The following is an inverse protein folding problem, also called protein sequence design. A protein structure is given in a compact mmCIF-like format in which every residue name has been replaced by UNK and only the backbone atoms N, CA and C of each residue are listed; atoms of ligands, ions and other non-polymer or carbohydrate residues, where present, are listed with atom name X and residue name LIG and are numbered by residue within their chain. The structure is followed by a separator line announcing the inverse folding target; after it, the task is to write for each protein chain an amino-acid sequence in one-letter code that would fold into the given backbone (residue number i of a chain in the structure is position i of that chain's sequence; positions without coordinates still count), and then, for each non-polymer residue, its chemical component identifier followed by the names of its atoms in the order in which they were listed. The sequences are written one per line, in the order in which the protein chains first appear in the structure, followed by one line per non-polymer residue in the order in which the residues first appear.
data_IF_565401764371
#
_entry.id   IF_565401764371
#
_cell.length_a   1.000
_cell.length_b   1.000
_cell.length_c   1.000
_cell.angle_alpha   90.00
_cell.angle_beta   90.00
_cell.angle_gamma   90.00
#
_symmetry.space_group_name_H-M   'P 1'
#
loop_
_entity.id
_entity.type
_entity.pdbx_description
1 polymer ?
#
# COMPACT_ATOMS: atom_id res chain seq x y z
N UNK A 1 -14.20 -38.03 44.93
CA UNK A 1 -14.51 -37.14 45.71
C UNK A 1 -15.91 -36.15 45.17
N UNK A 2 -16.91 -36.12 45.76
CA UNK A 2 -17.49 -34.68 45.24
C UNK A 2 -17.75 -33.89 45.73
N UNK A 3 -17.16 -32.47 45.12
CA UNK A 3 -17.05 -31.30 46.32
C UNK A 3 -18.30 -30.64 46.62
N UNK A 4 -18.55 -30.29 48.02
CA UNK A 4 -19.61 -29.88 48.84
C UNK A 4 -20.07 -28.47 47.99
N UNK A 5 -21.49 -28.06 47.75
CA UNK A 5 -22.11 -27.37 47.11
C UNK A 5 -21.42 -25.82 47.90
N UNK A 6 -21.00 -25.96 49.31
CA UNK A 6 -20.54 -24.66 49.97
C UNK A 6 -19.40 -24.14 49.12
N UNK A 7 -18.37 -25.41 49.24
CA UNK A 7 -17.06 -25.04 48.75
C UNK A 7 -16.45 -24.46 47.24
N UNK A 8 -18.04 -25.31 46.58
CA UNK A 8 -17.95 -24.95 45.39
C UNK A 8 -18.64 -22.88 45.15
N UNK A 9 -19.22 -22.47 45.90
CA UNK A 9 -19.99 -21.08 45.92
C UNK A 9 -18.56 -20.05 46.21
N UNK A 10 -17.99 -20.62 47.65
CA UNK A 10 -16.83 -20.05 47.82
C UNK A 10 -15.25 -19.76 46.65
N UNK A 11 -15.50 -21.00 45.75
CA UNK A 11 -14.51 -20.64 44.73
C UNK A 11 -15.17 -20.04 43.79
N UNK A 12 -16.37 -19.84 43.64
CA UNK A 12 -16.49 -19.31 42.35
C UNK A 12 -16.79 -17.40 42.68
N UNK A 13 -16.88 -17.36 44.41
CA UNK A 13 -16.68 -16.22 44.80
C UNK A 13 -15.40 -15.11 44.85
N UNK A 14 -14.54 -16.18 45.29
CA UNK A 14 -12.92 -16.26 45.12
C UNK A 14 -12.92 -15.72 43.87
N UNK A 15 -13.25 -16.65 42.79
CA UNK A 15 -12.91 -16.21 41.20
C UNK A 15 -13.40 -15.04 40.76
N UNK A 16 -14.49 -14.40 41.31
CA UNK A 16 -15.63 -13.12 40.80
C UNK A 16 -14.40 -11.81 41.44
N UNK A 17 -14.01 -12.05 43.16
CA UNK A 17 -13.49 -11.34 43.21
C UNK A 17 -11.61 -11.00 42.91
N UNK A 18 -11.29 -12.42 41.92
CA UNK A 18 -10.09 -12.03 41.34
C UNK A 18 -10.07 -11.49 40.33
N UNK A 19 -11.39 -10.95 39.26
CA UNK A 19 -11.37 -10.62 38.18
C UNK A 19 -11.69 -9.22 38.60
N UNK A 20 -12.30 -8.63 39.58
CA UNK A 20 -12.13 -7.08 40.05
C UNK A 20 -11.20 -6.50 40.24
N UNK A 21 -10.27 -7.35 40.46
CA UNK A 21 -8.91 -6.70 41.52
C UNK A 21 -7.39 -6.92 40.31
N UNK A 22 -7.87 -7.61 39.12
CA UNK A 22 -6.81 -7.04 37.89
C UNK A 22 -7.25 -5.54 37.57
N UNK A 23 -6.10 -4.47 37.69
CA UNK A 23 -6.45 -3.50 37.29
C UNK A 23 -5.98 -3.81 36.11
N UNK A 24 -7.61 -3.50 35.15
CA UNK A 24 -7.01 -3.31 33.64
C UNK A 24 -5.79 -3.15 32.82
N UNK A 25 -5.25 -2.16 33.50
CA UNK A 25 -4.11 -1.64 32.67
C UNK A 25 -3.02 -2.55 32.79
N UNK A 26 -2.94 -3.67 33.14
CA UNK A 26 -1.95 -4.46 33.19
C UNK A 26 -2.05 -5.87 32.65
N UNK A 27 -3.01 -5.93 31.71
CA UNK A 27 -3.51 -6.89 31.11
C UNK A 27 -3.33 -5.95 29.63
N UNK A 28 -3.26 -4.92 29.62
CA UNK A 28 -3.10 -4.28 28.35
C UNK A 28 -1.42 -4.10 27.69
N UNK A 29 -1.17 -3.71 28.47
CA UNK A 29 0.91 -3.96 28.48
C UNK A 29 1.35 -5.39 28.04
N UNK A 30 0.88 -6.37 28.44
CA UNK A 30 1.60 -7.56 27.69
C UNK A 30 0.85 -7.97 26.56
N UNK A 31 -0.09 -7.34 26.29
CA UNK A 31 -0.76 -7.85 24.80
C UNK A 31 -0.30 -7.21 23.52
N UNK A 32 0.63 -5.90 23.95
CA UNK A 32 1.23 -5.44 22.83
C UNK A 32 1.85 -5.62 21.95
N UNK A 33 3.22 -6.54 23.44
CA UNK A 33 4.45 -6.86 22.46
C UNK A 33 4.43 -8.00 22.12
N UNK A 34 3.58 -8.87 21.91
CA UNK A 34 3.75 -10.40 21.65
C UNK A 34 2.56 -10.61 19.95
N UNK A 35 1.67 -9.84 20.06
CA UNK A 35 0.70 -9.96 18.31
C UNK A 35 1.28 -8.67 17.60
N UNK A 36 2.60 -8.97 16.77
CA UNK A 36 2.87 -8.55 15.47
C UNK A 36 1.74 -9.76 14.57
N UNK A 37 1.28 -10.53 14.96
CA UNK A 37 0.88 -11.76 14.13
C UNK A 37 -0.60 -11.40 13.85
N UNK A 38 -1.58 -10.88 14.83
CA UNK A 38 -2.56 -10.15 13.87
C UNK A 38 -3.04 -8.83 13.25
N UNK A 39 -1.98 -8.24 12.98
CA UNK A 39 -1.95 -7.56 11.77
C UNK A 39 -1.94 -8.05 10.34
N UNK A 40 -1.78 -9.61 10.63
CA UNK A 40 -2.05 -10.44 9.07
C UNK A 40 -3.62 -11.50 9.13
N UNK A 41 -4.10 -11.04 9.98
CA UNK A 41 -5.52 -11.68 10.33
C UNK A 41 -6.73 -10.29 10.02
N UNK A 42 -6.34 -9.46 9.82
CA UNK A 42 -7.11 -8.18 9.12
C UNK A 42 -6.42 -8.38 7.58
N UNK A 43 -7.14 -9.09 6.90
CA UNK A 43 -7.59 -9.44 5.81
C UNK A 43 -6.54 -8.19 4.71
N UNK A 44 -5.46 -8.68 4.32
CA UNK A 44 -4.60 -7.79 3.39
C UNK A 44 -6.29 -7.58 2.42
N UNK A 45 -6.06 -6.57 3.21
CA UNK A 45 -7.74 -5.77 1.75
C UNK A 45 -6.85 -5.26 0.85
N UNK A 46 -7.07 -5.88 -0.63
CA UNK A 46 -6.15 -4.87 -1.54
C UNK A 46 -6.55 -3.67 -1.22
N UNK A 47 -5.32 -3.03 -1.66
CA UNK A 47 -4.94 -1.52 -0.69
C UNK A 47 -6.62 -0.80 -1.13
N UNK A 48 -7.30 -0.56 -1.34
CA UNK A 48 -8.71 0.12 -1.39
C UNK A 48 -8.31 0.92 -2.78
N UNK A 49 -9.23 0.19 -3.84
CA UNK A 49 -8.79 0.58 -5.19
C UNK A 49 -9.35 2.11 -4.82
N UNK A 50 -8.51 2.90 -4.67
CA UNK A 50 -8.87 4.33 -3.98
C UNK A 50 -9.77 4.84 -5.38
N UNK A 51 -10.83 5.63 -5.29
CA UNK A 51 -11.24 5.78 -6.04
C UNK A 51 -10.57 7.56 -5.85
N UNK A 52 -9.87 7.57 -5.92
CA UNK A 52 -8.63 8.80 -6.51
C UNK A 52 -9.80 9.39 -7.27
N UNK A 53 -9.98 10.49 -7.59
CA UNK A 53 -10.43 11.48 -8.76
C UNK A 53 -9.32 11.80 -9.53
N UNK A 54 -9.11 10.57 -10.12
CA UNK A 54 -8.13 10.88 -11.49
C UNK A 54 -8.67 12.12 -12.02
N UNK A 55 -7.63 13.03 -12.01
CA UNK A 55 -8.06 14.04 -13.30
C UNK A 55 -8.72 12.99 -14.48
N UNK A 56 -9.40 13.22 -15.05
CA UNK A 56 -9.81 12.76 -16.00
C UNK A 56 -8.68 12.60 -17.19
N UNK A 57 -8.28 11.77 -17.69
CA UNK A 57 -7.05 11.24 -18.85
C UNK A 57 -6.71 12.49 -19.71
N UNK A 58 -6.34 13.49 -19.59
CA UNK A 58 -6.31 14.66 -20.95
C UNK A 58 -7.05 13.90 -21.85
N UNK A 59 -8.23 15.18 -22.24
CA UNK A 59 -9.39 14.29 -22.98
C UNK A 59 -8.59 14.13 -24.21
N UNK A 60 -8.43 12.60 -24.87
CA UNK A 60 -8.03 12.12 -26.31
C UNK A 60 -8.14 13.42 -26.90
N UNK A 61 -7.09 14.52 -27.26
CA UNK A 61 -6.85 15.28 -27.99
C UNK A 61 -6.32 14.69 -29.15
N UNK A 62 -6.86 15.01 -30.58
CA UNK A 62 -6.40 13.56 -31.71
C UNK A 62 -5.30 13.94 -32.07
N UNK A 63 -4.14 13.86 -31.03
CA UNK A 63 -2.95 14.52 -31.55
C UNK A 63 -1.97 12.81 -31.30
N UNK A 64 -0.97 13.23 -31.93
CA UNK A 64 -0.04 12.62 -32.55
C UNK A 64 0.70 11.53 -31.01
N UNK A 65 0.85 10.52 -31.01
CA UNK A 65 1.28 10.24 -30.23
C UNK A 65 2.65 10.07 -29.96
N UNK A 66 2.90 10.14 -28.42
CA UNK A 66 4.61 10.26 -28.14
C UNK A 66 4.72 8.84 -27.34
N UNK A 67 5.60 8.04 -27.80
CA UNK A 67 6.36 6.80 -26.95
C UNK A 67 7.28 7.63 -25.83
N UNK A 68 6.94 7.18 -24.00
CA UNK A 68 7.64 7.55 -22.96
C UNK A 68 8.67 6.22 -22.59
N UNK A 69 9.87 5.90 -22.78
CA UNK A 69 10.45 5.27 -22.08
C UNK A 69 10.44 5.04 -20.53
N UNK A 70 10.31 4.51 -19.87
CA UNK A 70 9.88 4.37 -18.35
C UNK A 70 11.34 3.47 -17.92
N UNK A 71 12.21 4.04 -17.12
CA UNK A 71 13.43 3.22 -16.85
C UNK A 71 13.58 3.28 -15.50
N UNK A 72 13.93 2.14 -14.33
CA UNK A 72 13.58 1.89 -12.88
C UNK A 72 15.07 1.06 -12.85
N UNK A 73 16.33 1.57 -11.96
CA UNK A 73 17.15 0.79 -11.13
C UNK A 73 16.87 -0.16 -10.23
N UNK A 74 16.75 -1.28 -10.67
CA UNK A 74 16.24 -1.97 -9.16
C UNK A 74 16.43 -3.43 -9.76
N UNK A 75 17.92 -3.59 -9.32
CA UNK A 75 18.66 -5.28 -10.21
C UNK A 75 17.81 -6.44 -8.91
N UNK A 76 17.67 -5.74 -7.78
CA UNK A 76 17.37 -7.16 -7.01
C UNK A 76 15.89 -7.14 -6.78
N UNK A 77 15.01 -6.37 -6.96
CA UNK A 77 13.35 -6.56 -7.08
C UNK A 77 12.89 -7.87 -8.07
N UNK A 78 12.08 -8.10 -7.42
CA UNK A 78 10.73 -9.40 -8.17
C UNK A 78 10.23 -8.60 -9.22
N UNK A 79 9.13 -7.46 -8.36
CA UNK A 79 8.47 -7.24 -9.61
C UNK A 79 8.44 -5.72 -9.59
N UNK A 80 8.89 -4.76 -10.49
CA UNK A 80 8.48 -3.80 -11.10
C UNK A 80 7.49 -2.92 -11.49
N UNK A 81 6.46 -2.32 -11.34
CA UNK A 81 5.49 -1.43 -12.20
C UNK A 81 5.28 -0.09 -12.02
N UNK A 82 4.43 1.01 -13.05
CA UNK A 82 3.83 1.89 -12.78
C UNK A 82 2.52 1.82 -12.28
N UNK A 83 2.13 3.19 -11.95
CA UNK A 83 0.70 3.60 -11.88
C UNK A 83 0.91 4.90 -12.25
N UNK A 84 -0.68 5.99 -12.74
CA UNK A 84 -0.38 7.14 -12.53
C UNK A 84 -1.53 7.56 -13.56
N UNK A 85 -2.16 8.47 -14.11
CA UNK A 85 -3.03 9.25 -15.10
C UNK A 85 -3.75 8.54 -16.16
N UNK A 86 -2.14 8.14 -17.15
CA UNK A 86 -2.42 7.23 -18.49
C UNK A 86 -3.44 5.85 -17.79
N UNK A 87 -3.25 5.20 -16.83
CA UNK A 87 -3.36 3.58 -16.65
C UNK A 87 -4.30 3.69 -15.11
N UNK A 88 -5.14 4.77 -15.20
CA UNK A 88 -6.30 4.67 -14.28
C UNK A 88 -5.47 4.41 -12.59
N UNK A 89 -4.39 4.45 -12.24
CA UNK A 89 -3.64 4.69 -11.10
C UNK A 89 -3.71 3.32 -10.49
N UNK A 90 -3.66 1.81 -12.04
CA UNK A 90 -3.59 1.05 -11.56
C UNK A 90 -2.77 0.24 -11.78
N UNK A 91 -1.80 -0.27 -11.09
CA UNK A 91 0.44 -0.94 -10.85
C UNK A 91 -0.39 -2.43 -11.98
N UNK A 92 -1.41 -2.99 -11.84
CA UNK A 92 -1.77 -4.41 -12.31
C UNK A 92 -1.44 -4.20 -13.99
N UNK A 93 -2.12 -2.56 -14.27
CA UNK A 93 -2.03 -2.37 -16.08
C UNK A 93 -0.28 -1.87 -16.09
N UNK A 94 0.71 -1.37 -15.46
CA UNK A 94 1.57 -0.80 -15.62
C UNK A 94 2.57 -1.88 -15.77
N UNK A 95 2.83 -3.17 -15.32
CA UNK A 95 4.45 -3.82 -14.99
C UNK A 95 5.17 -3.20 -15.91
N UNK A 96 6.64 -3.13 -15.48
CA UNK A 96 8.16 -3.55 -16.18
C UNK A 96 8.86 -4.38 -16.47
N UNK A 97 9.69 -4.44 -17.14
CA UNK A 97 10.14 -5.59 -18.14
C UNK A 97 11.57 -5.48 -17.69
N UNK A 98 12.10 -6.53 -16.71
CA UNK A 98 13.67 -6.43 -16.56
C UNK A 98 14.09 -7.30 -17.40
N UNK A 99 15.35 -5.97 -17.86
CA UNK A 99 16.09 -6.21 -18.55
C UNK A 99 17.49 -6.76 -18.03
N UNK A 100 18.25 -7.33 -19.31
CA UNK A 100 19.49 -8.35 -18.80
C UNK A 100 21.00 -7.69 -17.74
N UNK A 101 20.68 -6.08 -17.93
CA UNK A 101 21.38 -5.38 -16.94
C UNK A 101 20.91 -4.91 -15.86
N UNK A 102 19.88 -5.49 -15.16
CA UNK A 102 19.31 -5.02 -14.63
C UNK A 102 18.46 -3.96 -13.77
N UNK A 103 18.29 -3.54 -15.04
CA UNK A 103 16.90 -2.60 -15.03
C UNK A 103 16.03 -2.51 -15.67
N UNK A 104 14.55 -2.33 -15.05
CA UNK A 104 13.28 -2.49 -15.38
C UNK A 104 12.42 -1.45 -16.45
N UNK A 105 12.36 -1.68 -17.34
CA UNK A 105 11.73 -0.93 -18.75
C UNK A 105 10.50 -1.03 -19.15
N UNK A 106 9.99 -0.12 -19.51
CA UNK A 106 8.67 -0.22 -20.36
C UNK A 106 8.55 1.17 -21.23
N UNK A 107 7.81 1.17 -22.16
CA UNK A 107 7.39 2.23 -22.96
C UNK A 107 5.43 2.16 -23.03
N UNK A 108 5.16 3.15 -22.91
CA UNK A 108 3.58 3.56 -23.06
C UNK A 108 3.81 5.15 -23.96
N UNK A 109 2.68 4.61 -24.73
CA UNK A 109 2.19 5.78 -25.74
C UNK A 109 1.50 6.89 -25.04
N UNK A 110 1.97 7.96 -25.04
CA UNK A 110 0.95 9.24 -24.40
C UNK A 110 0.95 10.23 -25.46
N UNK A 111 -0.30 11.17 -24.91
CA UNK A 111 -0.51 11.91 -26.21
C UNK A 111 0.07 13.17 -25.32
N UNK A 112 0.69 14.33 -26.08
CA UNK A 112 1.15 15.22 -25.21
C UNK A 112 0.14 15.85 -24.04
N UNK A 113 0.59 16.62 -23.39
CA UNK A 113 -0.11 16.76 -21.71
C UNK A 113 0.85 16.59 -20.75
N UNK A 114 0.01 16.71 -19.51
CA UNK A 114 0.82 16.91 -17.78
C UNK A 114 0.39 15.07 -17.17
N UNK A 115 0.92 14.88 -17.05
CA UNK A 115 0.62 13.59 -16.09
C UNK A 115 1.28 13.22 -14.95
N UNK A 116 0.29 13.19 -14.16
CA UNK A 116 0.97 12.45 -12.46
C UNK A 116 1.37 10.38 -12.39
N UNK A 117 2.47 10.03 -12.05
CA UNK A 117 2.79 8.80 -11.49
C UNK A 117 2.97 8.45 -10.62
N UNK A 118 3.47 7.20 -10.06
CA UNK A 118 4.35 6.31 -9.11
C UNK A 118 4.91 5.15 -9.49
N UNK A 119 5.90 4.77 -9.01
CA UNK A 119 6.03 2.83 -9.14
C UNK A 119 6.44 2.76 -7.77
N UNK A 120 5.68 1.21 -8.10
CA UNK A 120 5.70 0.79 -7.37
C UNK A 120 7.26 -0.99 -7.74
N UNK A 121 7.85 -0.36 -6.41
CA UNK A 121 8.91 -1.99 -6.55
C UNK A 121 8.80 -2.81 -5.35
N UNK A 122 8.55 -4.07 -5.62
CA UNK A 122 8.29 -5.25 -4.92
C UNK A 122 6.70 -5.07 -3.86
N UNK A 123 5.56 -4.22 -4.49
CA UNK A 123 5.00 -4.00 -3.70
C UNK A 123 4.89 -2.72 -2.97
N UNK A 124 6.05 -2.06 -2.71
CA UNK A 124 6.00 -0.61 -2.38
C UNK A 124 5.89 0.78 -3.55
N UNK A 125 4.80 1.19 -3.15
CA UNK A 125 4.47 2.88 -4.01
C UNK A 125 5.21 3.43 -3.83
N UNK A 126 6.40 4.67 -4.63
CA UNK A 126 6.53 5.64 -4.04
C UNK A 126 7.13 6.55 -5.63
N UNK A 127 7.58 7.93 -5.26
CA UNK A 127 8.07 8.84 -6.06
C UNK A 127 9.53 7.97 -6.99
N UNK A 128 9.16 8.67 -8.83
CA UNK A 128 10.62 7.69 -9.41
C UNK A 128 11.58 8.68 -8.79
N UNK A 129 12.57 8.00 -8.29
CA UNK A 129 13.67 8.97 -8.26
C UNK A 129 14.52 9.16 -9.71
N UNK A 130 14.45 9.17 -10.74
CA UNK A 130 14.55 9.57 -11.80
C UNK A 130 13.49 10.78 -12.52
N UNK A 131 12.18 11.36 -12.12
CA UNK A 131 12.25 11.76 -12.26
C UNK A 131 12.23 13.16 -12.07
N UNK A 132 12.15 14.25 -13.27
CA UNK A 132 12.73 15.64 -13.26
C UNK A 132 11.44 16.41 -12.40
N UNK A 133 9.99 15.94 -12.12
CA UNK A 133 9.39 16.97 -11.53
C UNK A 133 8.71 16.11 -10.55
N UNK A 134 8.28 16.53 -9.53
CA UNK A 134 7.05 16.29 -8.76
C UNK A 134 6.13 16.72 -8.42
N UNK A 135 4.84 16.50 -7.93
CA UNK A 135 3.71 17.53 -7.66
C UNK A 135 2.82 17.13 -6.31
N UNK A 136 2.52 17.99 -5.54
CA UNK A 136 1.82 17.78 -4.72
C UNK A 136 0.01 18.16 -4.75
N UNK A 137 -0.41 16.55 -4.73
CA UNK A 137 -1.97 16.76 -4.95
C UNK A 137 -2.65 16.81 -3.91
N UNK A 138 -3.15 17.43 -3.28
CA UNK A 138 -4.14 17.20 -1.85
C UNK A 138 -3.35 16.39 -0.94
N UNK A 139 -1.93 16.78 -1.24
CA UNK A 139 -1.07 15.95 0.35
C UNK A 139 -1.07 14.84 0.04
N UNK A 140 -0.60 14.46 -0.84
CA UNK A 140 -0.04 13.08 -1.91
C UNK A 140 1.02 13.87 -2.76
N UNK A 141 1.99 13.32 -2.54
CA UNK A 141 2.76 13.70 -3.90
C UNK A 141 3.47 12.75 -4.84
N UNK A 142 2.91 13.21 -6.06
CA UNK A 142 3.44 12.37 -7.53
C UNK A 142 4.41 12.90 -8.20
N UNK A 143 5.50 11.95 -8.99
CA UNK A 143 5.99 12.04 -9.87
C UNK A 143 5.13 12.74 -11.12
N UNK A 144 5.98 13.90 -11.67
CA UNK A 144 5.51 14.89 -12.69
C UNK A 144 5.92 14.05 -13.80
N UNK A 145 5.43 14.20 -15.22
CA UNK A 145 5.50 13.74 -16.54
C UNK A 145 5.17 14.65 -17.41
N UNK A 146 5.82 15.34 -18.23
CA UNK A 146 5.28 16.49 -18.93
C UNK A 146 5.65 15.84 -20.70
N UNK A 147 4.44 16.02 -21.77
CA UNK A 147 5.06 15.52 -22.93
C UNK A 147 4.44 16.42 -24.03
N UNK A 148 5.51 16.77 -24.45
CA UNK A 148 5.23 17.74 -25.53
C UNK A 148 5.38 17.58 -27.27
#
# INVERSE_FOLDING_TARGET
MKPESKTLYLLLAALALALLAVPSAILLDAVKSHFSFLDSLTMRSPAPAQKHISPAPPALRSGKLVFVAFTVKAPKAAKVALAGDFNEWDFSRGPLLKAKDGAWRTEIPLTPGHYCYQIEIDGKAGLDPSAAQTKQIEGRTCSALTVD
#
